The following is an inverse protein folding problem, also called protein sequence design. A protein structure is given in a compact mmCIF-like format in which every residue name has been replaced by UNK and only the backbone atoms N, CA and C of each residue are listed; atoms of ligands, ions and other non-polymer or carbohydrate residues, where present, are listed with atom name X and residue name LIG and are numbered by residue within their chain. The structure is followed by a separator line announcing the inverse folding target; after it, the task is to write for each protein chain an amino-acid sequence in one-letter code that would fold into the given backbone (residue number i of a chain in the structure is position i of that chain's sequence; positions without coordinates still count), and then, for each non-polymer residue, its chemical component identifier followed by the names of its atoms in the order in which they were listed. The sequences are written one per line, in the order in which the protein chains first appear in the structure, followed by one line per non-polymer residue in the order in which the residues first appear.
data_IF_771112072945
#
_entry.id   IF_771112072945
#
_cell.length_a   1.000
_cell.length_b   1.000
_cell.length_c   1.000
_cell.angle_alpha   90.00
_cell.angle_beta   90.00
_cell.angle_gamma   90.00
#
_symmetry.space_group_name_H-M   'P 1'
#
loop_
_entity.id
_entity.type
_entity.pdbx_description
1 polymer ?
#
# COMPACT_ATOMS: atom_id res chain seq x y z
N UNK A 1 -1.14 -28.14 -1.42
CA UNK A 1 -1.18 -26.52 -1.76
C UNK A 1 -0.44 -25.31 -1.07
N UNK A 2 0.79 -24.63 -1.88
CA UNK A 2 1.61 -23.40 -0.28
C UNK A 2 1.80 -22.72 -1.37
N UNK A 3 0.84 -21.55 -1.52
CA UNK A 3 1.31 -20.14 -1.88
C UNK A 3 1.22 -19.24 -0.78
N UNK A 4 2.57 -18.95 -0.61
CA UNK A 4 3.05 -17.93 0.10
C UNK A 4 2.53 -16.39 -0.29
N UNK A 5 1.57 -15.31 0.39
CA UNK A 5 1.43 -14.45 -0.15
C UNK A 5 2.95 -13.31 0.11
N UNK A 6 3.45 -12.22 -1.02
CA UNK A 6 4.25 -11.58 -1.22
C UNK A 6 4.07 -10.61 0.30
N UNK A 7 5.05 -9.37 0.29
CA UNK A 7 4.52 -8.45 1.50
C UNK A 7 3.69 -7.60 0.50
N UNK A 8 4.05 -6.97 -0.31
CA UNK A 8 2.77 -6.02 -1.50
C UNK A 8 1.75 -6.47 -1.90
N UNK A 9 0.90 -8.58 -1.87
CA UNK A 9 -0.11 -8.63 -1.45
C UNK A 9 -0.43 -8.28 -0.36
N UNK A 10 0.15 -8.54 0.66
CA UNK A 10 -0.59 -8.15 2.18
C UNK A 10 -0.57 -6.28 2.15
N UNK A 11 0.27 -5.64 2.10
CA UNK A 11 0.01 -4.38 1.92
C UNK A 11 -1.08 -3.71 1.17
N UNK A 12 -1.57 -4.56 -0.32
CA UNK A 12 -3.01 -4.18 -1.30
C UNK A 12 -3.93 -4.56 0.00
N UNK A 13 -3.76 -5.88 0.01
CA UNK A 13 -5.22 -6.46 1.36
C UNK A 13 -5.15 -5.12 2.70
N UNK A 14 -4.19 -5.33 2.86
CA UNK A 14 -4.57 -4.30 4.26
C UNK A 14 -5.17 -2.80 3.62
N UNK A 15 -5.30 -2.19 2.53
CA UNK A 15 -5.59 -1.18 1.81
C UNK A 15 -7.22 -1.26 1.17
N UNK A 16 -7.57 -2.66 0.61
CA UNK A 16 -8.76 -3.02 0.59
C UNK A 16 -9.86 -3.21 1.35
N UNK A 17 -9.24 -4.24 2.53
CA UNK A 17 -10.05 -4.78 3.54
C UNK A 17 -9.22 -4.76 4.89
N UNK A 18 -9.09 -3.74 5.39
CA UNK A 18 -8.76 -3.14 7.31
C UNK A 18 -9.44 -3.71 7.74
N UNK A 19 -10.20 -4.34 7.94
CA UNK A 19 -11.10 -5.27 8.96
C UNK A 19 -10.73 -7.01 8.72
N UNK A 20 -9.78 -7.43 7.52
CA UNK A 20 -9.98 -8.69 7.12
C UNK A 20 -8.37 -9.44 8.31
N UNK A 21 -8.69 -9.99 9.24
CA UNK A 21 -7.42 -10.65 9.79
C UNK A 21 -6.22 -11.62 9.15
N UNK A 22 -5.31 -11.53 8.43
CA UNK A 22 -4.44 -11.91 7.24
C UNK A 22 -3.64 -12.69 8.37
N UNK A 23 -4.16 -13.82 8.53
CA UNK A 23 -2.24 -14.68 9.45
C UNK A 23 -1.54 -15.24 8.12
N UNK A 24 -0.39 -14.55 8.45
CA UNK A 24 0.70 -14.62 7.49
C UNK A 24 1.52 -15.11 8.29
N UNK A 25 1.92 -16.89 7.87
CA UNK A 25 2.57 -17.90 8.57
C UNK A 25 4.13 -17.62 8.06
N UNK A 26 5.05 -17.25 8.66
CA UNK A 26 6.49 -17.59 7.76
C UNK A 26 7.47 -18.60 8.68
N UNK A 27 8.40 -19.49 8.60
CA UNK A 27 8.65 -20.35 9.43
C UNK A 27 8.36 -20.97 10.39
N UNK A 28 7.01 -21.51 10.35
CA UNK A 28 6.26 -22.07 11.00
C UNK A 28 5.84 -21.76 12.33
N UNK A 29 6.20 -20.62 13.03
CA UNK A 29 5.83 -19.76 13.95
C UNK A 29 5.03 -18.69 13.69
N UNK A 30 3.93 -18.79 14.77
CA UNK A 30 2.44 -17.50 14.11
C UNK A 30 3.43 -15.88 14.87
N UNK A 31 3.84 -15.44 13.53
CA UNK A 31 4.59 -14.69 13.49
C UNK A 31 3.66 -13.51 13.68
N UNK A 32 3.20 -13.05 14.86
CA UNK A 32 2.12 -11.82 15.25
C UNK A 32 0.75 -11.77 14.64
N UNK A 33 0.30 -11.61 15.62
CA UNK A 33 -1.46 -10.85 15.18
C UNK A 33 -0.93 -9.26 14.57
N UNK A 34 -0.66 -9.48 13.44
CA UNK A 34 -0.68 -7.97 12.53
C UNK A 34 -1.95 -7.26 12.82
N UNK A 35 -2.56 -6.34 14.14
CA UNK A 35 -3.31 -5.70 13.68
C UNK A 35 -3.47 -4.74 12.13
N UNK A 36 -4.60 -4.69 12.06
CA UNK A 36 -4.29 -4.13 10.06
C UNK A 36 -3.99 -2.75 10.67
N UNK A 37 -2.84 -2.30 10.83
CA UNK A 37 -3.07 -1.13 10.62
C UNK A 37 -2.18 -0.33 9.29
N UNK A 38 -2.58 0.78 8.82
CA UNK A 38 -1.97 1.47 7.60
C UNK A 38 -0.53 1.26 7.50
N UNK A 39 -0.30 0.98 6.57
CA UNK A 39 0.98 0.56 6.30
C UNK A 39 1.56 2.08 5.95
N UNK A 40 3.18 2.18 6.81
CA UNK A 40 3.88 3.34 6.67
C UNK A 40 4.29 3.57 5.42
N UNK A 41 4.56 2.42 4.75
CA UNK A 41 4.98 3.65 3.57
C UNK A 41 4.64 1.95 2.49
N UNK A 42 4.01 2.60 1.14
CA UNK A 42 3.33 1.60 0.55
C UNK A 42 4.49 2.20 -1.36
N UNK A 43 5.10 1.48 -2.03
CA UNK A 43 5.94 1.23 -2.91
C UNK A 43 5.12 0.12 -3.88
N UNK A 44 5.16 0.83 -5.14
CA UNK A 44 4.88 -0.14 -6.24
C UNK A 44 3.06 -0.87 -6.48
N UNK A 45 2.52 -0.25 -5.24
CA UNK A 45 1.41 -1.44 -4.75
C UNK A 45 0.13 -0.04 -5.16
N UNK A 46 0.25 1.06 -4.83
CA UNK A 46 -0.96 2.23 -5.85
C UNK A 46 -0.69 2.91 -6.47
N UNK A 47 -0.47 3.41 -7.50
CA UNK A 47 0.18 4.76 -8.40
C UNK A 47 -0.31 6.08 -7.66
N UNK A 48 0.26 7.10 -7.83
CA UNK A 48 0.00 8.53 -7.63
C UNK A 48 -0.88 8.66 -8.38
N UNK A 49 -1.92 9.38 -7.98
CA UNK A 49 -3.05 10.27 -9.02
C UNK A 49 -2.89 11.34 -9.21
N UNK A 50 -1.56 12.00 -9.09
CA UNK A 50 -1.11 12.87 -9.82
C UNK A 50 -0.30 12.48 -11.38
N UNK A 51 -1.45 12.58 -12.29
CA UNK A 51 -0.84 12.65 -13.63
C UNK A 51 0.35 12.59 -14.44
N UNK A 52 0.66 14.12 -13.52
CA UNK A 52 2.06 14.40 -13.84
C UNK A 52 3.15 14.02 -13.17
N UNK A 53 2.84 13.17 -11.55
CA UNK A 53 4.22 12.71 -11.41
C UNK A 53 5.37 11.62 -11.88
N UNK A 54 6.84 11.73 -12.07
CA UNK A 54 7.51 10.90 -12.25
C UNK A 54 7.19 9.41 -12.17
N UNK A 55 6.53 8.92 -10.97
CA UNK A 55 6.55 7.30 -10.85
C UNK A 55 5.44 7.31 -12.02
N UNK A 56 4.81 7.87 -12.68
CA UNK A 56 3.53 7.62 -14.20
C UNK A 56 4.65 7.94 -15.07
N UNK A 57 5.46 8.22 -15.77
CA UNK A 57 6.55 8.47 -16.58
C UNK A 57 7.23 7.35 -17.32
N UNK A 58 6.47 6.50 -18.49
CA UNK A 58 7.13 5.52 -19.12
C UNK A 58 8.05 5.62 -19.01
N UNK A 59 9.47 4.39 -18.97
CA UNK A 59 10.83 4.71 -18.94
C UNK A 59 11.23 5.06 -17.69
N UNK A 60 10.90 5.73 -17.16
CA UNK A 60 11.57 6.02 -15.82
C UNK A 60 11.54 5.06 -14.88
N UNK A 61 13.21 4.47 -13.70
CA UNK A 61 13.66 3.76 -13.72
C UNK A 61 12.88 3.72 -11.63
N UNK A 62 11.64 4.19 -11.98
CA UNK A 62 10.92 4.81 -10.15
C UNK A 62 9.81 3.90 -10.19
N UNK A 63 9.42 3.44 -9.05
CA UNK A 63 8.07 2.87 -8.89
C UNK A 63 7.32 4.27 -7.75
N UNK A 64 5.72 4.11 -7.89
CA UNK A 64 4.92 5.23 -6.58
C UNK A 64 5.40 4.68 -5.62
N UNK A 65 5.63 5.62 -4.41
CA UNK A 65 6.06 5.71 -3.36
C UNK A 65 5.40 6.71 -2.71
N UNK A 66 4.37 6.10 -1.73
CA UNK A 66 3.42 6.72 -0.92
C UNK A 66 3.39 6.55 0.74
N UNK A 67 3.86 7.60 1.07
CA UNK A 67 4.21 7.67 2.80
C UNK A 67 3.39 8.00 4.03
N UNK A 68 2.79 7.45 4.86
CA UNK A 68 1.48 7.40 5.82
C UNK A 68 2.20 8.68 6.77
N UNK A 69 1.30 10.06 6.36
CA UNK A 69 1.61 11.15 6.96
C UNK A 69 0.64 11.23 8.48
N UNK A 70 -0.63 10.78 7.81
CA UNK A 70 -1.90 11.17 8.92
C UNK A 70 -2.25 9.51 9.08
N UNK A 71 -2.18 8.55 10.16
CA UNK A 71 -2.60 7.86 10.53
C UNK A 71 -4.26 7.34 10.75
N UNK A 72 -4.55 8.76 11.12
CA UNK A 72 -5.88 8.85 12.01
C UNK A 72 -7.02 8.88 11.03
N UNK A 73 -6.39 10.14 9.89
CA UNK A 73 -6.85 10.33 8.86
C UNK A 73 -7.41 9.60 7.62
N UNK A 74 -6.36 8.28 7.60
CA UNK A 74 -5.32 7.85 6.49
C UNK A 74 -4.99 8.47 5.33
N UNK A 75 -4.55 9.40 5.01
CA UNK A 75 -3.56 10.33 4.44
C UNK A 75 -2.25 9.85 4.54
N UNK A 76 -2.15 9.47 2.90
CA UNK A 76 -0.32 9.24 2.82
C UNK A 76 -0.10 10.70 1.73
N UNK A 77 1.87 10.37 1.68
CA UNK A 77 1.90 12.14 0.48
C UNK A 77 2.92 11.02 0.01
N UNK A 78 2.52 11.38 -1.50
CA UNK A 78 3.60 11.18 -2.25
C UNK A 78 4.85 11.67 -2.39
N UNK A 79 6.36 10.72 -2.22
CA UNK A 79 7.40 11.00 -2.02
C UNK A 79 8.02 11.93 -3.01
N UNK A 80 7.18 11.68 -4.16
CA UNK A 80 7.52 12.29 -5.22
C UNK A 80 7.12 13.85 -5.53
N UNK A 81 6.00 13.81 -5.63
CA UNK A 81 5.17 14.98 -6.08
C UNK A 81 4.51 15.89 -4.86
N UNK A 82 4.63 15.12 -4.29
CA UNK A 82 4.33 15.30 -2.49
C UNK A 82 2.84 15.65 -2.30
N UNK A 83 1.99 14.97 -3.14
CA UNK A 83 0.45 15.00 -3.42
C UNK A 83 0.40 14.14 -2.17
N UNK A 84 -0.87 14.79 -1.50
CA UNK A 84 -2.45 13.88 -0.39
C UNK A 84 -2.92 13.30 -0.93
N UNK A 85 -2.99 12.43 -0.51
CA UNK A 85 -4.24 11.10 -0.78
C UNK A 85 -4.63 10.40 -0.23
N UNK A 86 -5.90 10.08 0.01
CA UNK A 86 -6.83 9.46 1.15
C UNK A 86 -6.67 8.10 1.22
N UNK A 87 -6.75 6.94 1.86
CA UNK A 87 -7.16 5.42 1.52
C UNK A 87 -7.72 5.56 0.76
N UNK A 88 -9.50 6.28 0.85
CA UNK A 88 -10.35 5.80 -0.03
C UNK A 88 -10.51 5.99 -1.70
N UNK A 89 -9.62 7.23 -1.92
CA UNK A 89 -8.90 7.62 -2.86
C UNK A 89 -8.14 6.18 -3.57
N UNK A 90 -7.08 5.76 -2.62
CA UNK A 90 -6.44 4.28 -2.71
C UNK A 90 -7.22 3.35 -3.57
N UNK A 91 -8.62 2.97 -2.30
CA UNK A 91 -9.20 2.11 -3.04
C UNK A 91 -9.51 2.08 -4.09
N UNK A 92 -10.62 3.57 -4.38
CA UNK A 92 -10.99 3.35 -5.90
C UNK A 92 -10.22 3.04 -7.13
N UNK A 93 -8.59 3.38 -6.90
CA UNK A 93 -7.61 2.92 -7.91
C UNK A 93 -7.21 1.62 -7.87
N UNK A 94 -7.31 0.99 -6.75
CA UNK A 94 -6.72 -0.71 -7.08
C UNK A 94 -8.27 -1.16 -7.56
N UNK A 95 -9.05 -0.69 -7.52
CA UNK A 95 -10.42 -1.93 -7.90
C UNK A 95 -10.53 -1.58 -9.50
N UNK A 96 -9.68 -0.99 -10.23
CA UNK A 96 -10.19 -0.24 -11.44
C UNK A 96 -8.83 -0.97 -12.38
#
# INVERSE_FOLDING_TARGET
EGRFLTRDEVDEIALVAPTATINIIRDYEVAEKFSLTLPKVLEGIVRCPNPRCVSNVPGEPVVSRLELVDPERGLYRCHYCGRLVEVSEMEELLLQ
#
